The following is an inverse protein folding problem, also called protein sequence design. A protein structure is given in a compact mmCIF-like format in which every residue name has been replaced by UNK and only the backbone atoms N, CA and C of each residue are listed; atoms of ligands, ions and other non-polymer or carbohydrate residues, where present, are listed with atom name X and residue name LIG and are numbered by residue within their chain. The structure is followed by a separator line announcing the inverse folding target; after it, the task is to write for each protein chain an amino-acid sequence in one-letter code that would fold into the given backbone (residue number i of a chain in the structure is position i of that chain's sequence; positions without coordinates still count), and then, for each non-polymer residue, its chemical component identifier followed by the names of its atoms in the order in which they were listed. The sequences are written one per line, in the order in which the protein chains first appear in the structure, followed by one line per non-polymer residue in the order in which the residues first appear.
data_IF_437773390977
#
_entry.id   IF_437773390977
#
_cell.length_a   1.000
_cell.length_b   1.000
_cell.length_c   1.000
_cell.angle_alpha   90.00
_cell.angle_beta   90.00
_cell.angle_gamma   90.00
#
_symmetry.space_group_name_H-M   'P 1'
#
loop_
_entity.id
_entity.type
_entity.pdbx_description
1 polymer ?
#
# COMPACT_ATOMS: atom_id res chain seq x y z
N UNK A 1 -10.64 -18.17 24.60
CA UNK A 1 -11.39 -17.19 23.80
C UNK A 1 -10.00 -16.27 22.92
N UNK A 2 -10.09 -16.18 22.03
CA UNK A 2 -8.72 -15.61 21.64
C UNK A 2 -9.18 -14.15 21.43
N UNK A 3 -7.89 -13.31 21.93
CA UNK A 3 -8.43 -12.00 21.73
C UNK A 3 -7.79 -11.50 19.75
N UNK A 4 -8.97 -10.97 19.27
CA UNK A 4 -8.56 -10.02 18.18
C UNK A 4 -7.78 -8.83 18.46
N UNK A 5 -6.07 -9.47 17.93
CA UNK A 5 -5.59 -7.87 18.33
C UNK A 5 -5.96 -6.55 17.51
N UNK A 6 -5.88 -5.78 18.51
CA UNK A 6 -6.05 -4.61 18.68
C UNK A 6 -5.43 -3.77 17.88
N UNK A 7 -5.55 -3.45 16.64
CA UNK A 7 -4.93 -3.12 15.39
C UNK A 7 -6.26 -1.78 15.31
N UNK A 8 -5.96 -0.47 16.10
CA UNK A 8 -6.41 0.97 16.01
C UNK A 8 -6.03 1.27 15.15
N UNK A 9 -5.42 1.60 13.84
CA UNK A 9 -5.30 2.09 13.00
C UNK A 9 -4.72 1.31 11.54
N UNK A 10 -4.91 2.45 10.30
CA UNK A 10 -4.12 1.93 9.08
C UNK A 10 -2.44 1.15 9.28
N UNK A 11 -2.36 -0.14 8.85
CA UNK A 11 -1.23 -0.69 8.26
C UNK A 11 -0.32 0.17 7.44
N UNK A 12 0.98 0.26 8.09
CA UNK A 12 1.65 1.06 7.16
C UNK A 12 2.07 1.15 5.22
N UNK A 13 1.65 -0.15 5.24
CA UNK A 13 1.30 -0.57 3.53
C UNK A 13 -0.26 0.09 3.24
N UNK A 14 -0.85 0.11 4.22
CA UNK A 14 -2.66 0.68 4.11
C UNK A 14 -2.01 2.13 4.12
N UNK A 15 -1.27 2.32 4.69
CA UNK A 15 -1.23 4.01 4.59
C UNK A 15 -0.46 4.59 3.40
N UNK A 16 0.65 4.03 2.89
CA UNK A 16 1.51 4.07 1.56
C UNK A 16 0.26 4.19 0.32
N UNK A 17 -0.69 3.16 0.32
CA UNK A 17 -1.08 2.81 -0.57
C UNK A 17 -2.40 3.90 -0.55
N UNK A 18 -2.93 4.46 0.45
CA UNK A 18 -3.87 5.54 0.76
C UNK A 18 -3.13 6.85 0.08
N UNK A 19 -1.92 7.41 0.57
CA UNK A 19 -1.44 8.49 0.29
C UNK A 19 -0.63 8.28 -1.57
N UNK A 20 -0.52 7.18 -2.08
CA UNK A 20 -0.72 7.37 -3.01
C UNK A 20 -1.89 7.26 -4.17
N UNK A 21 -3.04 6.79 -3.71
CA UNK A 21 -4.11 7.20 -4.28
C UNK A 21 -4.37 8.63 -4.14
N UNK A 22 -3.90 9.29 -3.39
CA UNK A 22 -4.30 10.73 -3.26
C UNK A 22 -3.25 11.48 -4.12
N UNK A 23 -2.33 11.02 -4.69
CA UNK A 23 -1.86 11.39 -5.64
C UNK A 23 -0.76 11.54 -5.30
N UNK A 24 -0.39 11.60 -3.91
CA UNK A 24 1.20 11.67 -3.51
C UNK A 24 2.51 10.47 -4.31
N UNK A 25 3.19 11.45 -4.80
CA UNK A 25 4.96 10.50 -5.22
C UNK A 25 5.54 9.48 -4.34
N UNK A 26 6.34 8.49 -5.01
CA UNK A 26 6.94 8.24 -3.87
C UNK A 26 8.07 8.96 -2.96
N UNK A 27 8.97 9.62 -3.32
CA UNK A 27 9.47 10.39 -2.58
C UNK A 27 8.95 11.22 -1.75
N UNK A 28 7.99 12.03 -1.74
CA UNK A 28 7.05 12.24 -0.58
C UNK A 28 6.05 11.98 0.77
N UNK A 29 5.82 10.04 -0.34
CA UNK A 29 5.30 9.19 0.95
C UNK A 29 7.04 9.07 1.65
N UNK A 30 7.78 8.70 0.96
CA UNK A 30 8.65 7.89 1.93
C UNK A 30 9.66 8.97 2.62
N UNK A 31 9.14 10.77 2.38
CA UNK A 31 9.67 11.68 3.19
C UNK A 31 8.68 11.82 4.59
N UNK A 32 7.70 11.80 4.08
CA UNK A 32 6.56 12.03 5.05
C UNK A 32 6.51 10.77 6.05
N UNK A 33 6.84 9.28 6.10
CA UNK A 33 6.72 8.30 6.64
C UNK A 33 8.01 7.76 7.28
N UNK A 34 9.29 8.73 7.13
CA UNK A 34 10.23 8.80 8.17
C UNK A 34 9.73 8.43 9.96
N UNK A 35 8.87 8.82 10.45
CA UNK A 35 8.33 9.28 11.36
C UNK A 35 7.94 8.03 11.93
N UNK A 36 6.79 7.37 11.33
CA UNK A 36 6.19 6.37 11.39
C UNK A 36 6.71 5.17 11.03
N UNK A 37 7.91 5.38 10.23
CA UNK A 37 8.37 4.12 9.73
C UNK A 37 9.78 4.16 9.03
N UNK A 38 10.73 4.63 10.03
CA UNK A 38 11.91 4.49 10.12
C UNK A 38 12.84 3.37 8.79
N UNK A 39 13.36 3.99 8.01
CA UNK A 39 14.11 3.25 7.13
C UNK A 39 12.99 2.46 5.96
N UNK A 40 11.78 3.45 5.44
CA UNK A 40 11.02 2.93 4.71
C UNK A 40 11.83 4.04 3.44
N UNK A 41 12.17 3.16 2.21
CA UNK A 41 12.67 4.17 1.38
C UNK A 41 11.86 3.76 -0.01
N UNK A 42 12.19 5.11 -0.66
CA UNK A 42 11.57 4.91 -1.79
C UNK A 42 11.43 3.41 -2.85
N UNK A 43 12.07 3.12 -3.05
CA UNK A 43 12.51 1.77 -3.49
C UNK A 43 11.20 0.60 -2.73
N UNK A 44 11.19 0.82 -1.72
CA UNK A 44 10.23 -0.52 -0.98
C UNK A 44 8.79 0.09 -1.29
N UNK A 45 8.52 1.31 -1.40
CA UNK A 45 7.30 1.99 -1.81
C UNK A 45 7.15 1.60 -3.23
N UNK A 46 7.83 1.59 -3.92
CA UNK A 46 7.66 1.60 -5.86
C UNK A 46 7.36 -0.16 -5.87
N UNK A 47 7.96 -0.80 -5.18
CA UNK A 47 8.04 -2.44 -5.07
C UNK A 47 6.46 -2.53 -4.27
N UNK A 48 5.77 -1.84 -3.37
CA UNK A 48 4.64 -2.01 -2.94
C UNK A 48 3.67 -1.88 -3.68
N UNK A 49 3.36 -0.20 -4.14
CA UNK A 49 2.66 -0.12 -5.44
C UNK A 49 2.49 -1.08 -6.74
N UNK A 50 2.99 -1.42 -7.26
CA UNK A 50 3.91 -2.11 -8.51
C UNK A 50 2.98 -3.74 -8.28
N UNK A 51 3.15 -4.40 -6.99
CA UNK A 51 2.27 -5.79 -6.32
C UNK A 51 1.32 -5.00 -6.31
N UNK A 52 0.50 -4.05 -6.17
CA UNK A 52 -0.81 -3.34 -6.05
C UNK A 52 -1.59 -3.44 -7.27
N UNK A 53 -0.62 -2.81 -8.22
CA UNK A 53 -1.45 -2.65 -9.78
C UNK A 53 -1.45 -3.94 -10.51
N UNK A 54 -0.41 -4.55 -9.80
CA UNK A 54 -0.27 -6.14 -10.74
C UNK A 54 -1.78 -7.39 -10.16
N UNK A 55 -1.93 -7.07 -8.83
CA UNK A 55 -2.97 -7.53 -8.04
C UNK A 55 -4.31 -7.04 -8.51
N UNK A 56 -4.28 -5.71 -9.28
CA UNK A 56 -5.82 -5.04 -9.57
C UNK A 56 -6.15 -5.60 -10.91
N UNK A 57 -4.58 -5.74 -11.57
CA UNK A 57 -4.74 -5.90 -13.18
C UNK A 57 -4.99 -7.35 -13.37
N UNK A 58 -5.06 -8.38 -12.28
CA UNK A 58 -4.99 -9.75 -12.36
C UNK A 58 -6.25 -9.75 -11.77
N UNK A 59 -7.23 -9.23 -10.85
CA UNK A 59 -8.32 -8.89 -10.59
C UNK A 59 -9.46 -8.68 -12.01
N UNK A 60 -8.84 -7.80 -12.39
CA UNK A 60 -9.72 -7.37 -13.58
C UNK A 60 -9.30 -8.44 -14.66
N UNK A 61 -8.65 -8.79 -15.24
CA UNK A 61 -9.14 -10.16 -16.22
C UNK A 61 -9.39 -11.67 -15.98
N UNK A 62 -9.28 -12.07 -14.42
CA UNK A 62 -9.92 -12.86 -13.93
C UNK A 62 -11.66 -12.13 -13.67
N UNK A 63 -12.16 -11.24 -13.72
CA UNK A 63 -13.68 -10.29 -13.86
C UNK A 63 -13.89 -10.46 -15.42
N UNK A 64 -12.94 -9.52 -16.23
CA UNK A 64 -13.60 -10.23 -17.86
C UNK A 64 -13.45 -11.04 -18.48
N UNK A 65 -12.85 -12.09 -18.11
CA UNK A 65 -13.17 -13.48 -17.93
C UNK A 65 -14.04 -13.99 -18.09
N UNK A 66 -15.04 -13.85 -17.18
CA UNK A 66 -16.60 -14.20 -17.09
C UNK A 66 -17.60 -13.46 -17.85
N UNK A 67 -17.67 -12.38 -18.83
CA UNK A 67 -18.23 -11.69 -19.55
C UNK A 67 -18.36 -11.80 -20.67
#
# INVERSE_FOLDING_TARGET
MIAAPEHDGPTVEEEILELWFDGFDTAEIAAGMQDDAPGLTEARIANLIAREMDRRHAARLQGGARA
#
